data_IF_962006141342
#
_entry.id   IF_962006141342
#
_cell.length_a   1.000
_cell.length_b   1.000
_cell.length_c   1.000
_cell.angle_alpha   90.00
_cell.angle_beta   90.00
_cell.angle_gamma   90.00
#
_symmetry.space_group_name_H-M   'P 1'
#
loop_
_entity.id
_entity.type
_entity.pdbx_description
1 polymer ?
#
# COMPACT_ATOMS: atom_id res chain seq x y z
N UNK A 1 24.49 35.39 -3.57
CA UNK A 1 24.04 33.69 -3.60
C UNK A 1 24.76 32.95 -4.23
N UNK A 2 25.32 32.74 -5.83
CA UNK A 2 26.35 32.14 -6.73
C UNK A 2 28.23 32.77 -5.69
N UNK A 3 27.97 33.67 -5.14
CA UNK A 3 29.55 34.01 -4.46
C UNK A 3 29.60 33.66 -3.12
N UNK A 4 28.70 33.10 -2.71
CA UNK A 4 28.66 31.97 -1.13
C UNK A 4 28.24 30.58 -1.28
N UNK A 5 27.38 30.10 -2.32
CA UNK A 5 27.28 28.87 -2.41
C UNK A 5 27.67 28.03 -3.77
N UNK A 6 28.36 28.75 -4.56
CA UNK A 6 29.11 28.83 -6.00
C UNK A 6 27.59 28.25 -6.62
N UNK A 7 28.03 27.62 -7.08
CA UNK A 7 26.43 26.31 -8.48
C UNK A 7 25.67 26.02 -7.90
N UNK A 8 25.78 25.35 -6.18
CA UNK A 8 24.61 24.96 -6.04
C UNK A 8 23.98 25.35 -4.91
N UNK A 9 23.32 26.66 -5.32
CA UNK A 9 22.35 27.26 -5.21
C UNK A 9 20.91 27.03 -5.49
N UNK A 10 20.03 26.92 -4.64
CA UNK A 10 18.69 26.53 -4.98
C UNK A 10 17.77 28.07 -6.24
N UNK A 11 17.25 27.82 -6.83
CA UNK A 11 16.55 28.63 -7.71
C UNK A 11 15.75 29.87 -6.96
N UNK A 12 15.78 31.20 -7.02
CA UNK A 12 15.41 32.49 -6.53
C UNK A 12 13.78 31.93 -6.11
N UNK A 13 13.26 31.40 -6.94
CA UNK A 13 11.70 30.56 -6.61
C UNK A 13 11.71 30.03 -5.53
N UNK A 14 12.71 28.71 -5.90
CA UNK A 14 12.39 27.87 -4.50
C UNK A 14 12.67 28.57 -2.94
N UNK A 15 13.68 29.00 -3.26
CA UNK A 15 13.71 30.28 -1.58
C UNK A 15 12.68 31.33 -1.34
N UNK A 16 12.32 31.72 -2.49
CA UNK A 16 10.75 32.37 -2.21
C UNK A 16 9.80 31.64 -1.33
N UNK A 17 9.36 30.33 -2.05
CA UNK A 17 8.44 29.28 -1.85
C UNK A 17 8.80 28.54 -0.39
N UNK A 18 10.58 28.68 -0.06
CA UNK A 18 10.64 28.23 1.75
C UNK A 18 9.94 29.51 2.37
N UNK A 19 10.31 31.09 2.11
CA UNK A 19 10.61 31.71 3.16
C UNK A 19 8.61 32.14 3.17
N UNK A 20 7.86 32.11 1.82
CA UNK A 20 6.57 32.25 2.09
C UNK A 20 6.31 31.02 3.09
N UNK A 21 6.70 29.96 3.06
CA UNK A 21 6.32 28.96 3.96
C UNK A 21 6.69 29.14 5.52
N UNK A 22 7.85 29.30 6.11
CA UNK A 22 8.10 29.74 6.80
C UNK A 22 6.93 30.38 7.62
N UNK A 23 6.94 32.00 6.72
CA UNK A 23 6.03 33.06 7.23
C UNK A 23 4.84 32.39 7.96
N UNK A 24 4.34 30.90 6.94
CA UNK A 24 3.11 30.58 7.07
C UNK A 24 3.33 29.39 8.41
N UNK A 25 4.41 29.89 9.02
CA UNK A 25 4.01 28.80 9.92
C UNK A 25 4.58 27.47 10.52
N UNK A 26 5.02 27.02 8.91
CA UNK A 26 5.69 25.79 9.00
C UNK A 26 7.36 25.70 9.58
N UNK A 27 7.35 25.00 10.62
CA UNK A 27 8.52 24.86 11.35
C UNK A 27 9.32 23.86 10.81
N UNK A 28 8.62 22.70 10.12
CA UNK A 28 9.39 20.95 10.01
C UNK A 28 10.29 21.18 8.30
N UNK A 29 11.62 21.19 8.65
CA UNK A 29 12.20 21.63 7.53
C UNK A 29 12.36 20.16 6.45
N UNK A 30 11.92 18.71 7.01
CA UNK A 30 11.26 18.03 6.24
C UNK A 30 10.30 17.87 5.07
N UNK A 31 10.41 17.79 4.46
CA UNK A 31 9.17 17.32 3.48
C UNK A 31 8.45 16.68 3.81
N UNK A 32 6.93 17.81 3.76
CA UNK A 32 5.60 16.38 3.93
C UNK A 32 5.95 15.26 3.06
N UNK A 33 5.01 14.05 3.85
CA UNK A 33 4.93 12.77 2.85
C UNK A 33 4.42 13.45 1.90
N UNK A 34 4.72 13.19 0.30
CA UNK A 34 4.23 13.59 -1.01
C UNK A 34 2.76 12.36 -0.38
N UNK A 35 1.60 13.67 -0.86
CA UNK A 35 0.21 12.30 -1.02
C UNK A 35 1.34 11.30 -1.79
N UNK A 36 1.06 10.28 -1.65
CA UNK A 36 0.94 9.10 -2.47
C UNK A 36 -0.35 9.20 -3.43
N UNK A 37 0.30 8.55 -4.58
CA UNK A 37 -1.26 8.14 -5.68
C UNK A 37 -1.77 7.10 -4.74
N UNK A 38 -3.19 7.91 -4.10
CA UNK A 38 -4.33 7.17 -3.28
C UNK A 38 -4.98 6.40 -4.54
N UNK A 39 -4.64 4.79 -4.82
CA UNK A 39 -5.27 3.79 -5.41
C UNK A 39 -6.46 4.20 -5.65
N UNK A 40 -7.36 5.23 -6.14
CA UNK A 40 -8.78 5.22 -5.65
C UNK A 40 -9.50 4.12 -6.75
N UNK A 41 -8.69 3.17 -6.95
CA UNK A 41 -9.04 1.72 -7.64
C UNK A 41 -9.77 1.11 -6.79
N UNK A 42 -9.20 0.76 -5.50
CA UNK A 42 -9.70 0.20 -4.58
C UNK A 42 -11.16 0.45 -3.52
N UNK A 43 -12.02 0.52 -4.47
CA UNK A 43 -12.82 0.91 -4.09
C UNK A 43 -13.64 -0.53 -2.86
N UNK A 44 -14.11 -0.26 -1.53
CA UNK A 44 -14.29 -1.61 -0.52
C UNK A 44 -15.04 -2.39 -1.25
N UNK A 45 -15.96 -1.96 -1.79
CA UNK A 45 -16.75 -3.17 -2.85
C UNK A 45 -16.07 -4.09 -3.35
N UNK A 46 -14.98 -3.85 -4.19
CA UNK A 46 -13.77 -4.51 -4.64
C UNK A 46 -13.09 -5.26 -3.74
N UNK A 47 -12.92 -4.78 -3.07
CA UNK A 47 -11.87 -5.77 -1.43
C UNK A 47 -12.84 -6.98 -1.11
N UNK A 48 -14.12 -6.50 -0.68
CA UNK A 48 -15.38 -7.60 -0.59
C UNK A 48 -15.50 -8.64 -1.48
N UNK A 49 -15.52 -8.24 -2.62
CA UNK A 49 -16.03 -9.34 -3.78
C UNK A 49 -14.50 -9.96 -3.61
N UNK A 50 -13.64 -9.25 -3.71
CA UNK A 50 -12.23 -10.13 -4.02
C UNK A 50 -11.71 -11.34 -2.44
N UNK A 51 -12.32 -10.80 -1.12
CA UNK A 51 -12.28 -11.45 0.00
C UNK A 51 -13.26 -12.79 -0.10
N UNK A 52 -14.64 -12.80 -0.39
CA UNK A 52 -15.68 -13.99 -1.04
C UNK A 52 -15.21 -14.58 -1.73
N UNK A 53 -14.14 -14.31 -3.11
CA UNK A 53 -13.60 -15.18 -4.03
C UNK A 53 -12.75 -16.28 -3.30
N UNK A 54 -11.52 -15.48 -2.92
CA UNK A 54 -11.44 -16.32 -1.92
C UNK A 54 -11.24 -17.17 -0.71
N UNK A 55 -12.72 -16.98 -0.12
CA UNK A 55 -12.97 -17.52 1.16
C UNK A 55 -13.74 -19.31 0.07
N UNK A 56 -14.73 -19.23 -0.90
CA UNK A 56 -15.31 -20.07 -1.96
C UNK A 56 -14.26 -20.59 -2.42
N UNK A 57 -13.04 -20.06 -2.94
CA UNK A 57 -12.28 -20.88 -3.19
C UNK A 57 -10.18 -20.53 -3.03
N UNK A 58 -10.21 -21.10 -1.96
CA UNK A 58 -8.75 -20.97 -0.96
C UNK A 58 -7.73 -21.75 -1.85
N UNK A 59 -7.83 -22.11 -3.80
CA UNK A 59 -7.01 -22.60 -4.09
C UNK A 59 -6.79 -21.72 -5.12
N UNK A 60 -7.60 -20.38 -5.37
CA UNK A 60 -7.80 -19.50 -6.76
C UNK A 60 -6.65 -18.89 -7.04
N UNK A 61 -6.06 -18.34 -8.24
CA UNK A 61 -4.71 -17.70 -8.75
C UNK A 61 -5.35 -16.51 -9.05
N UNK A 62 -3.80 -15.89 -8.75
CA UNK A 62 -4.50 -14.33 -8.64
C UNK A 62 -4.31 -13.82 -10.14
N UNK A 63 -4.32 -14.85 -11.14
CA UNK A 63 -5.16 -14.69 -12.92
C UNK A 63 -6.43 -14.62 -12.76
N UNK A 64 -7.22 -15.82 -12.56
CA UNK A 64 -8.56 -15.63 -12.53
C UNK A 64 -9.02 -14.86 -11.54
N UNK A 65 -8.90 -14.13 -10.50
CA UNK A 65 -9.51 -13.20 -9.60
C UNK A 65 -9.11 -11.63 -10.58
N UNK A 66 -8.26 -11.39 -11.70
CA UNK A 66 -7.82 -10.52 -12.32
C UNK A 66 -8.78 -10.65 -13.12
N UNK A 67 -9.33 -11.43 -13.90
CA UNK A 67 -10.39 -11.73 -14.83
C UNK A 67 -11.43 -11.48 -14.63
N UNK A 68 -11.73 -12.40 -13.70
CA UNK A 68 -13.33 -12.16 -13.07
C UNK A 68 -13.82 -10.91 -12.21
N UNK A 69 -12.86 -9.78 -12.04
CA UNK A 69 -12.81 -8.41 -11.82
C UNK A 69 -12.54 -7.89 -12.43
N UNK A 70 -12.16 -7.92 -13.34
CA UNK A 70 -12.16 -7.23 -14.67
C UNK A 70 -10.58 -6.10 -13.85
N UNK A 71 -9.84 -6.52 -13.12
CA UNK A 71 -8.90 -5.61 -12.31
C UNK A 71 -7.26 -5.97 -12.72
N UNK A 72 -6.29 -5.03 -13.41
CA UNK A 72 -4.96 -5.08 -13.38
C UNK A 72 -4.26 -6.52 -12.24
N UNK A 73 -3.63 -7.36 -12.69
CA UNK A 73 -2.79 -8.27 -11.58
C UNK A 73 -1.86 -7.52 -10.74
N UNK A 74 -1.55 -6.38 -10.80
CA UNK A 74 -0.96 -5.66 -10.37
C UNK A 74 -1.31 -5.13 -8.74
N UNK A 75 -2.88 -4.69 -8.92
CA UNK A 75 -3.74 -4.39 -8.14
C UNK A 75 -4.48 -5.01 -7.09
N UNK A 76 -4.47 -6.80 -7.37
CA UNK A 76 -5.15 -7.95 -7.33
C UNK A 76 -3.84 -8.18 -6.05
N UNK A 77 -2.66 -8.47 -6.60
CA UNK A 77 -1.23 -8.52 -5.54
C UNK A 77 -1.51 -7.35 -4.67
N UNK A 78 -1.00 -6.48 -4.80
CA UNK A 78 -1.29 -5.23 -3.71
C UNK A 78 -2.56 -5.58 -3.13
N UNK A 79 -3.96 -5.69 -3.18
CA UNK A 79 -5.02 -6.02 -2.22
C UNK A 79 -4.42 -7.05 -1.58
N UNK A 80 -4.11 -8.45 -1.43
CA UNK A 80 -4.06 -9.37 -1.00
C UNK A 80 -2.90 -9.14 -0.11
N UNK A 81 -1.80 -8.56 -0.44
CA UNK A 81 -0.77 -8.38 0.21
C UNK A 81 -0.95 -7.18 1.02
N UNK A 82 -1.45 -5.96 0.73
CA UNK A 82 -1.56 -5.14 1.76
C UNK A 82 -2.78 -4.56 2.47
N UNK A 83 -3.56 -5.62 1.68
CA UNK A 83 -4.83 -5.05 2.22
C UNK A 83 -6.03 -6.01 3.23
N UNK A 84 -5.47 -7.57 2.62
CA UNK A 84 -6.26 -8.57 3.23
C UNK A 84 -4.86 -9.81 4.29
N UNK A 85 -3.92 -9.00 3.83
CA UNK A 85 -2.44 -9.75 4.29
C UNK A 85 -2.05 -11.04 4.15
N UNK A 86 -2.75 -11.69 3.39
CA UNK A 86 -2.59 -13.31 2.88
C UNK A 86 -1.50 -13.84 2.65
N UNK A 87 -0.77 -14.73 3.23
CA UNK A 87 0.43 -15.53 2.66
C UNK A 87 -0.52 -16.78 1.90
N UNK A 88 0.38 -17.39 0.85
CA UNK A 88 0.10 -18.32 -0.28
C UNK A 88 0.71 -19.41 0.53
N UNK A 89 -0.38 -20.30 1.19
CA UNK A 89 0.01 -21.44 2.09
C UNK A 89 -0.20 -22.39 0.98
N UNK A 90 1.31 -23.51 1.02
CA UNK A 90 1.58 -24.11 0.28
C UNK A 90 1.23 -25.95 1.25
N UNK A 91 0.58 -26.76 1.15
CA UNK A 91 0.44 -27.76 2.22
C UNK A 91 1.80 -28.43 1.84
N UNK A 92 2.65 -28.51 2.45
CA UNK A 92 3.96 -29.32 2.85
C UNK A 92 2.92 -30.31 4.28
N UNK A 93 2.86 -31.62 4.23
CA UNK A 93 2.44 -32.52 4.38
C UNK A 93 2.97 -32.23 6.35
N UNK A 94 3.34 -31.26 6.83
CA UNK A 94 3.49 -31.23 8.38
C UNK A 94 2.31 -30.48 8.74
N UNK A 95 1.35 -31.29 10.37
CA UNK A 95 -0.15 -31.48 10.58
C UNK A 95 0.49 -29.71 11.62
N UNK A 96 1.86 -29.80 12.23
CA UNK A 96 2.55 -28.96 13.24
C UNK A 96 1.86 -27.50 12.96
N UNK A 97 2.42 -26.69 11.61
CA UNK A 97 2.32 -25.24 10.98
C UNK A 97 1.07 -24.95 10.78
N UNK A 98 0.23 -25.68 10.42
CA UNK A 98 -1.69 -25.47 10.26
C UNK A 98 -1.84 -25.03 11.45
N UNK A 99 -1.75 -25.59 12.51
CA UNK A 99 -2.64 -25.45 13.66
C UNK A 99 -1.98 -24.14 14.14
N UNK A 100 -1.19 -23.33 14.39
CA UNK A 100 -0.28 -22.44 14.94
C UNK A 100 -0.94 -21.42 13.84
N UNK A 101 -1.21 -20.91 12.65
CA UNK A 101 -1.37 -20.13 12.10
C UNK A 101 -3.14 -20.34 11.74
N UNK A 102 -3.90 -20.94 12.13
CA UNK A 102 -5.15 -20.73 12.07
C UNK A 102 -6.06 -20.09 13.91
N UNK A 103 -5.54 -20.24 14.72
CA UNK A 103 -5.58 -19.45 15.65
C UNK A 103 -5.18 -17.66 15.21
N UNK A 104 -4.14 -17.55 14.70
CA UNK A 104 -4.02 -15.83 14.37
C UNK A 104 -5.32 -15.15 13.39
N UNK A 105 -6.14 -15.93 12.77
CA UNK A 105 -7.30 -15.39 12.65
C UNK A 105 -8.05 -15.15 13.14
N UNK A 106 -8.79 -15.63 14.03
CA UNK A 106 -9.75 -15.63 15.33
C UNK A 106 -9.49 -14.47 16.29
N UNK A 107 -8.28 -13.93 16.06
CA UNK A 107 -7.81 -11.87 17.23
C UNK A 107 -8.31 -10.74 16.40
N UNK A 108 -8.29 -11.08 14.98
CA UNK A 108 -8.72 -10.09 14.15
C UNK A 108 -10.05 -9.25 14.57
N UNK A 109 -11.17 -10.33 14.51
CA UNK A 109 -12.27 -9.64 14.62
C UNK A 109 -13.07 -9.51 15.78
N UNK A 110 -12.31 -9.94 17.01
CA UNK A 110 -13.41 -9.03 18.40
C UNK A 110 -12.73 -7.78 18.86
#
# INVERSE_FOLDING_TARGET
MKDVYGEQYLARCTIFRWCQRYEAGRINIKGLPRPGQVHVVTNSATISAMDELIRQNRRITTREVAVELSISKGTVHHIIHKKLVMAKFVHSGCPGICRRIRRRREWVFA
#
